data_IF_686576225881
#
_entry.id   IF_686576225881
#
_cell.length_a   1.000
_cell.length_b   1.000
_cell.length_c   1.000
_cell.angle_alpha   90.00
_cell.angle_beta   90.00
_cell.angle_gamma   90.00
#
_symmetry.space_group_name_H-M   'P 1'
#
loop_
_entity.id
_entity.type
_entity.pdbx_description
1 polymer ?
#
# COMPACT_ATOMS: atom_id res chain seq x y z
N UNK A 1 13.38 85.70 -12.82
CA UNK A 1 12.75 84.12 -12.14
C UNK A 1 12.62 84.68 -11.00
N UNK A 2 10.84 84.82 -11.41
CA UNK A 2 9.64 84.97 -12.10
C UNK A 2 8.74 83.57 -11.24
N UNK A 3 8.39 84.30 -10.57
CA UNK A 3 7.50 83.66 -9.18
C UNK A 3 6.31 84.38 -8.33
N UNK A 4 5.60 84.70 -8.85
CA UNK A 4 4.06 84.89 -8.37
C UNK A 4 3.07 84.31 -9.39
N UNK A 5 3.06 83.35 -9.90
CA UNK A 5 1.80 82.30 -10.33
C UNK A 5 0.64 82.73 -9.52
N UNK A 6 -0.26 83.50 -10.74
CA UNK A 6 -2.21 83.11 -10.37
C UNK A 6 -2.66 83.23 -8.78
N UNK A 7 -2.28 84.45 -8.37
CA UNK A 7 -3.68 84.87 -7.32
C UNK A 7 -4.81 84.42 -8.44
N UNK A 8 -5.11 83.42 -8.53
CA UNK A 8 -6.52 82.81 -8.29
C UNK A 8 -7.39 83.39 -7.60
N UNK A 9 -8.08 84.40 -8.37
CA UNK A 9 -9.45 85.89 -8.22
C UNK A 9 -10.17 84.47 -8.10
N UNK A 10 -10.57 83.73 -6.80
CA UNK A 10 -11.79 82.97 -6.81
C UNK A 10 -13.00 83.61 -7.01
N UNK A 11 -13.44 83.55 -8.27
CA UNK A 11 -14.74 84.28 -8.55
C UNK A 11 -15.80 84.26 -7.47
N UNK A 12 -16.03 85.59 -7.16
CA UNK A 12 -17.38 85.43 -5.68
C UNK A 12 -18.39 84.99 -6.81
N UNK A 13 -19.15 83.89 -6.39
CA UNK A 13 -20.42 83.96 -7.31
C UNK A 13 -21.44 84.84 -6.60
N UNK A 14 -21.56 85.92 -7.56
CA UNK A 14 -22.27 86.96 -7.35
C UNK A 14 -23.43 87.05 -6.72
N UNK A 15 -24.31 85.79 -7.36
CA UNK A 15 -25.75 85.78 -6.91
C UNK A 15 -26.59 85.06 -6.24
N UNK A 16 -27.44 85.47 -5.40
CA UNK A 16 -28.12 84.62 -4.47
C UNK A 16 -29.36 84.43 -4.56
N UNK A 17 -29.65 82.86 -4.14
CA UNK A 17 -30.80 82.41 -4.79
C UNK A 17 -32.27 82.91 -4.07
N UNK A 18 -32.85 83.20 -4.98
CA UNK A 18 -34.24 83.91 -4.54
C UNK A 18 -35.38 83.37 -4.45
N UNK A 19 -35.96 83.70 -3.48
CA UNK A 19 -37.03 83.05 -2.81
C UNK A 19 -38.37 83.54 -2.90
N UNK A 20 -39.66 83.46 -2.79
CA UNK A 20 -40.72 84.13 -2.39
C UNK A 20 -40.55 85.31 -1.48
N UNK A 21 -40.54 86.63 -2.22
CA UNK A 21 -40.22 87.89 -1.30
C UNK A 21 -38.83 88.02 -0.43
N UNK A 22 -37.87 87.57 -0.81
CA UNK A 22 -36.37 88.02 -0.81
C UNK A 22 -35.42 87.11 -1.37
N UNK A 23 -33.92 87.48 -0.40
CA UNK A 23 -32.91 86.23 -0.86
C UNK A 23 -32.64 85.14 0.21
N UNK A 24 -32.43 83.95 0.05
CA UNK A 24 -32.08 83.22 1.04
C UNK A 24 -31.21 83.63 2.30
N UNK A 25 -31.88 83.55 3.40
CA UNK A 25 -31.12 84.55 4.34
C UNK A 25 -30.10 83.80 4.33
N UNK A 26 -30.27 82.56 4.75
CA UNK A 26 -28.85 81.58 5.51
C UNK A 26 -27.80 81.77 4.27
N UNK A 27 -28.24 81.75 3.10
CA UNK A 27 -27.16 81.91 1.58
C UNK A 27 -26.99 83.23 2.11
N UNK A 28 -27.14 84.15 2.27
CA UNK A 28 -27.27 85.75 2.61
C UNK A 28 -26.11 85.75 3.63
N UNK A 29 -26.16 85.36 4.64
CA UNK A 29 -25.54 85.24 5.70
C UNK A 29 -24.45 84.46 5.59
N UNK A 30 -24.36 83.51 5.09
CA UNK A 30 -22.89 82.89 4.83
C UNK A 30 -21.96 83.72 3.92
N UNK A 31 -22.38 84.29 2.65
CA UNK A 31 -21.84 85.39 1.99
C UNK A 31 -21.17 86.18 2.86
N UNK A 32 -22.17 86.70 3.33
CA UNK A 32 -21.42 88.41 4.13
C UNK A 32 -20.69 87.73 5.40
N UNK A 33 -20.77 86.60 5.88
CA UNK A 33 -19.64 85.68 6.54
C UNK A 33 -18.23 85.30 6.06
N UNK A 34 -18.46 84.60 4.99
CA UNK A 34 -17.24 84.26 4.37
C UNK A 34 -16.77 85.76 3.27
N UNK A 35 -17.38 86.76 3.39
CA UNK A 35 -16.87 87.94 2.77
C UNK A 35 -16.22 88.88 4.33
N UNK A 36 -16.67 89.11 4.88
CA UNK A 36 -15.73 89.36 6.15
C UNK A 36 -14.88 88.67 6.68
N UNK A 37 -14.46 87.58 6.41
CA UNK A 37 -13.95 86.54 6.39
C UNK A 37 -12.19 86.56 5.35
N UNK A 38 -13.12 87.09 4.33
CA UNK A 38 -11.75 87.55 3.15
C UNK A 38 -11.52 88.73 3.36
N UNK A 39 -12.19 89.74 3.87
CA UNK A 39 -11.72 91.00 4.19
C UNK A 39 -10.73 91.34 5.03
N UNK A 40 -11.11 90.43 6.59
CA UNK A 40 -10.86 90.13 7.65
C UNK A 40 -8.69 89.61 7.12
N UNK A 41 -8.96 88.97 6.21
CA UNK A 41 -7.80 87.87 6.11
C UNK A 41 -6.86 88.65 4.57
N UNK A 42 -7.42 89.49 3.74
CA UNK A 42 -6.66 90.13 3.23
C UNK A 42 -6.24 91.85 4.04
N UNK A 43 -7.20 92.43 5.08
CA UNK A 43 -6.84 93.15 6.15
C UNK A 43 -5.22 92.45 6.56
N UNK A 44 -5.43 91.18 7.15
CA UNK A 44 -4.49 90.71 7.93
C UNK A 44 -2.78 90.83 7.15
N UNK A 45 -3.15 90.30 5.82
CA UNK A 45 -2.30 89.91 4.53
C UNK A 45 -1.55 91.74 4.64
N UNK A 46 -2.75 92.67 4.37
CA UNK A 46 -1.92 93.98 3.98
C UNK A 46 -1.27 94.42 5.22
N UNK A 47 -1.65 93.98 5.98
CA UNK A 47 -1.07 94.23 7.62
C UNK A 47 0.28 93.82 7.77
N UNK A 48 0.74 92.67 7.29
CA UNK A 48 1.63 91.84 7.37
C UNK A 48 2.91 92.04 6.11
N UNK A 49 1.84 92.69 4.91
CA UNK A 49 2.93 93.39 3.57
C UNK A 49 3.81 94.55 4.32
N UNK A 50 2.99 95.39 4.90
CA UNK A 50 3.26 96.67 5.58
C UNK A 50 4.37 96.79 6.83
N UNK A 51 4.51 95.92 7.60
CA UNK A 51 5.78 95.46 8.44
C UNK A 51 6.58 94.98 7.61
N UNK A 52 6.55 93.88 6.71
CA UNK A 52 7.59 93.71 6.01
C UNK A 52 8.20 94.71 5.27
N UNK A 53 7.53 96.16 4.69
CA UNK A 53 7.98 96.92 4.22
C UNK A 53 8.80 97.90 4.80
N UNK A 54 8.16 98.15 6.40
CA UNK A 54 8.83 98.63 7.13
C UNK A 54 10.37 98.20 7.75
N UNK A 55 10.01 96.35 7.85
CA UNK A 55 11.18 96.13 8.17
C UNK A 55 12.77 95.66 7.36
N UNK A 56 11.93 96.05 5.74
CA UNK A 56 13.08 96.04 4.61
C UNK A 56 13.78 97.82 4.65
N UNK A 57 12.83 98.23 4.51
CA UNK A 57 13.52 99.91 4.99
C UNK A 57 14.19 99.98 6.32
N UNK A 58 14.01 99.53 7.60
CA UNK A 58 15.23 99.56 8.45
C UNK A 58 16.10 99.10 8.31
N UNK A 59 16.08 97.74 7.39
CA UNK A 59 17.62 96.71 6.95
C UNK A 59 18.02 97.66 6.12
N UNK A 60 17.48 98.58 4.99
CA UNK A 60 18.01 99.32 4.31
C UNK A 60 18.68 100.53 4.28
N UNK A 61 18.37 100.93 5.43
CA UNK A 61 19.12 102.19 6.46
C UNK A 61 19.91 101.58 7.27
N UNK A 62 19.80 100.52 7.65
CA UNK A 62 20.70 100.16 8.27
C UNK A 62 22.32 99.63 7.19
N UNK A 63 21.97 99.17 6.19
CA UNK A 63 22.85 98.81 5.28
C UNK A 63 23.17 100.21 4.60
N UNK A 64 22.69 100.76 4.78
CA UNK A 64 23.30 102.75 4.26
C UNK A 64 24.34 102.96 5.29
N UNK A 65 23.97 102.86 6.48
CA UNK A 65 24.65 103.49 7.45
C UNK A 65 25.91 102.44 8.11
N UNK A 66 26.29 101.57 7.89
CA UNK A 66 27.42 100.29 7.75
C UNK A 66 27.88 100.74 6.58
N UNK A 67 27.90 100.98 5.22
CA UNK A 67 28.58 101.38 3.81
C UNK A 67 28.97 102.69 4.34
N UNK A 68 28.21 103.77 5.09
CA UNK A 68 28.78 105.10 5.16
C UNK A 68 29.75 104.85 6.51
N UNK A 69 29.49 104.29 7.15
CA UNK A 69 30.93 103.99 8.32
C UNK A 69 31.65 103.01 7.62
N UNK A 70 31.54 102.15 6.50
CA UNK A 70 32.67 101.50 6.27
C UNK A 70 33.76 102.54 5.39
N UNK A 71 33.04 103.37 4.63
CA UNK A 71 33.47 103.92 3.28
C UNK A 71 34.67 105.49 4.50
N UNK A 72 34.02 106.19 5.55
CA UNK A 72 34.70 106.67 6.69
C UNK A 72 35.90 105.64 6.89
N UNK A 73 36.03 104.87 7.53
CA UNK A 73 36.88 103.76 8.12
C UNK A 73 37.66 103.55 6.62
N UNK A 74 37.11 103.26 5.90
CA UNK A 74 38.06 103.35 4.57
C UNK A 74 38.87 104.27 4.26
N UNK A 75 37.91 105.71 4.17
CA UNK A 75 39.25 106.99 3.96
C UNK A 75 39.81 107.46 5.13
N UNK A 76 39.43 106.42 6.60
CA UNK A 76 40.59 106.81 7.42
C UNK A 76 41.64 106.09 7.10
N UNK A 77 41.82 104.79 7.36
CA UNK A 77 42.71 103.68 6.34
C UNK A 77 43.45 103.91 5.10
N UNK A 78 42.78 105.26 4.39
CA UNK A 78 43.35 105.41 3.21
C UNK A 78 44.21 107.06 3.60
N UNK A 79 43.78 107.55 4.62
CA UNK A 79 44.24 108.94 4.93
C UNK A 79 45.69 108.19 5.67
N UNK A 80 45.89 107.19 6.49
CA UNK A 80 46.87 106.94 7.00
C UNK A 80 48.02 106.47 6.43
N UNK A 81 48.83 107.14 5.60
CA UNK A 81 49.87 106.03 4.26
C UNK A 81 50.51 105.68 5.03
N UNK A 82 50.21 104.20 4.89
CA UNK A 82 51.60 102.67 4.92
C UNK A 82 53.04 103.55 4.29
N UNK A 83 54.21 103.57 4.73
CA UNK A 83 54.88 103.71 4.42
C UNK A 83 55.36 102.40 3.42
N UNK A 84 55.79 102.67 1.52
CA UNK A 84 56.07 101.77 1.00
C UNK A 84 57.11 100.49 1.40
N UNK A 85 57.96 101.24 1.88
CA UNK A 85 58.84 99.87 2.84
C UNK A 85 58.41 98.83 3.84
N UNK A 86 57.57 99.11 4.45
CA UNK A 86 56.95 98.31 5.89
C UNK A 86 56.42 97.20 4.78
N UNK A 87 55.87 97.44 4.02
CA UNK A 87 54.51 96.52 3.03
C UNK A 87 55.05 95.42 2.86
N UNK A 88 56.35 95.44 2.14
CA UNK A 88 57.16 93.59 1.99
C UNK A 88 57.69 93.09 3.00
N UNK A 89 57.81 93.79 4.11
CA UNK A 89 58.03 92.64 5.23
C UNK A 89 56.81 92.30 5.84
N UNK A 90 55.87 92.99 5.83
CA UNK A 90 55.00 92.61 6.51
C UNK A 90 53.87 91.67 5.57
N UNK A 91 54.12 91.59 4.02
CA UNK A 91 53.50 90.56 3.17
C UNK A 91 54.13 89.40 3.59
N UNK A 92 55.43 89.41 3.73
CA UNK A 92 56.40 88.29 4.26
C UNK A 92 55.86 87.55 4.91
N UNK A 93 55.93 87.85 6.56
CA UNK A 93 55.17 87.75 8.14
C UNK A 93 53.56 87.28 7.63
N UNK A 94 52.99 87.85 6.86
CA UNK A 94 51.74 87.56 6.46
C UNK A 94 51.83 86.02 5.60
N UNK A 95 52.41 85.76 4.78
CA UNK A 95 52.91 84.62 3.40
C UNK A 95 53.46 83.37 5.06
N UNK A 96 54.48 83.61 5.68
CA UNK A 96 54.98 82.81 6.89
C UNK A 96 53.57 82.20 7.53
N UNK A 97 52.72 83.12 8.58
CA UNK A 97 51.96 82.98 8.86
C UNK A 97 50.33 82.08 8.18
N UNK A 98 50.45 82.13 7.12
CA UNK A 98 49.67 81.64 6.00
C UNK A 98 50.06 79.94 6.01
N UNK A 99 51.70 79.88 5.73
CA UNK A 99 52.06 78.62 5.28
C UNK A 99 52.19 77.90 7.05
N UNK A 100 52.11 78.40 8.19
CA UNK A 100 52.22 77.95 9.33
C UNK A 100 50.98 77.53 9.64
N UNK A 101 49.90 78.24 9.58
CA UNK A 101 48.42 77.59 9.76
C UNK A 101 48.13 76.74 8.73
N UNK A 102 48.23 76.82 7.28
CA UNK A 102 48.31 75.97 6.36
C UNK A 102 48.53 74.07 7.05
N UNK A 103 50.41 74.11 7.73
CA UNK A 103 50.52 73.36 8.68
C UNK A 103 49.89 72.98 9.16
N UNK A 104 49.10 73.41 10.31
CA UNK A 104 48.28 73.45 11.73
C UNK A 104 47.47 72.62 11.11
N UNK A 105 46.39 73.06 9.91
CA UNK A 105 45.26 72.83 9.54
C UNK A 105 45.66 71.23 8.62
N UNK A 106 46.59 71.24 8.23
CA UNK A 106 47.03 69.69 7.58
C UNK A 106 47.32 68.93 8.89
N UNK A 107 48.08 69.49 9.58
CA UNK A 107 48.28 68.38 11.00
C UNK A 107 47.51 68.30 11.39
N UNK A 108 46.00 69.15 12.15
CA UNK A 108 44.86 68.62 12.64
C UNK A 108 44.41 67.87 11.60
N UNK A 109 43.86 68.01 10.34
CA UNK A 109 43.02 67.07 9.73
C UNK A 109 43.99 65.68 9.55
N UNK A 110 45.06 65.50 9.45
CA UNK A 110 45.69 64.04 9.49
C UNK A 110 45.45 63.49 10.78
N UNK A 111 45.39 64.18 11.99
CA UNK A 111 45.70 63.48 13.03
C UNK A 111 44.01 62.76 13.63
N UNK A 112 42.68 64.11 13.13
CA UNK A 112 41.73 63.39 12.33
C UNK A 112 41.68 62.60 11.70
N UNK A 113 42.30 62.17 10.91
CA UNK A 113 41.85 61.04 10.13
C UNK A 113 42.56 60.01 10.18
N UNK A 114 43.82 60.05 11.24
CA UNK A 114 44.20 58.87 11.90
C UNK A 114 43.32 57.87 13.16
N UNK A 115 42.70 59.28 13.60
CA UNK A 115 41.68 59.00 14.71
C UNK A 115 40.27 58.16 14.20
N UNK A 116 40.00 58.76 13.28
CA UNK A 116 38.69 57.91 12.66
C UNK A 116 38.57 56.68 11.92
N UNK A 117 40.15 56.66 11.47
CA UNK A 117 40.48 55.13 11.19
C UNK A 117 40.86 54.28 11.88
N UNK A 118 41.87 54.55 12.91
CA UNK A 118 42.07 53.57 14.22
C UNK A 118 40.52 53.01 14.95
N UNK A 119 39.41 54.42 14.78
CA UNK A 119 37.98 53.79 15.65
C UNK A 119 37.70 52.96 14.52
N UNK A 120 37.25 53.13 12.61
CA UNK A 120 37.06 52.66 11.99
C UNK A 120 37.34 51.12 12.15
N UNK A 121 38.73 50.94 12.88
CA UNK A 121 39.60 49.47 12.26
C UNK A 121 39.59 48.92 13.37
N UNK A 122 39.36 49.60 14.81
CA UNK A 122 38.83 48.86 16.11
C UNK A 122 37.17 48.25 16.14
N UNK A 123 36.21 48.75 15.36
CA UNK A 123 35.08 48.69 14.94
C UNK A 123 34.91 46.96 14.17
N UNK A 124 35.59 47.31 13.44
CA UNK A 124 35.51 46.42 12.29
C UNK A 124 36.21 45.53 12.70
N UNK A 125 37.42 45.43 13.79
CA UNK A 125 38.14 44.08 14.46
C UNK A 125 37.48 43.30 15.25
N UNK A 126 36.26 44.78 16.38
CA UNK A 126 35.14 43.88 17.23
C UNK A 126 34.51 43.15 16.37
N UNK A 127 33.64 43.45 15.28
CA UNK A 127 32.75 43.16 14.66
C UNK A 127 32.87 41.61 14.13
N UNK A 128 34.38 41.01 13.32
CA UNK A 128 35.31 40.42 12.77
C UNK A 128 34.87 39.28 14.46
N UNK A 129 35.88 39.84 15.07
CA UNK A 129 35.73 38.72 16.85
C UNK A 129 34.70 38.29 16.78
N UNK A 130 33.39 39.30 16.94
CA UNK A 130 31.98 38.47 17.20
C UNK A 130 31.45 37.37 16.28
N UNK A 131 31.47 37.70 14.89
CA UNK A 131 31.11 36.86 13.89
C UNK A 131 31.95 35.72 14.14
N UNK A 132 33.06 35.58 13.79
CA UNK A 132 33.99 34.39 14.63
C UNK A 132 34.25 33.53 15.46
N UNK A 133 33.22 34.03 16.89
CA UNK A 133 33.00 33.80 17.96
C UNK A 133 31.41 32.65 17.32
N UNK A 134 30.47 33.30 16.55
CA UNK A 134 29.17 33.24 16.39
C UNK A 134 29.48 31.84 15.51
N UNK A 135 30.07 31.87 14.16
CA UNK A 135 30.63 30.57 13.49
C UNK A 135 31.16 29.76 14.22
N UNK A 136 32.02 29.61 15.61
CA UNK A 136 32.48 28.80 16.43
C UNK A 136 31.42 28.44 16.75
N UNK A 137 30.65 28.99 17.55
CA UNK A 137 29.46 28.34 18.78
C UNK A 137 28.38 27.60 17.45
N UNK A 138 28.04 28.30 16.15
CA UNK A 138 27.26 27.63 15.49
C UNK A 138 27.43 25.98 14.91
N UNK A 139 29.09 26.27 14.62
CA UNK A 139 29.98 24.94 14.26
C UNK A 139 29.97 24.19 15.65
N UNK A 140 29.93 24.54 16.96
CA UNK A 140 30.31 23.18 18.75
C UNK A 140 28.48 22.65 18.18
N UNK A 141 27.80 23.80 17.89
CA UNK A 141 25.45 23.34 17.98
C UNK A 141 25.81 22.45 16.54
N UNK A 142 26.42 22.28 15.45
CA UNK A 142 26.45 21.39 14.59
C UNK A 142 26.89 20.13 14.89
N UNK A 143 28.31 19.94 15.84
CA UNK A 143 29.13 19.25 15.68
C UNK A 143 27.96 18.10 16.63
N UNK A 144 27.61 18.80 17.86
CA UNK A 144 26.89 18.14 19.02
C UNK A 144 25.51 17.43 18.26
N UNK A 145 24.63 17.89 17.40
CA UNK A 145 23.60 17.54 16.71
C UNK A 145 23.66 15.94 15.94
N UNK A 146 24.69 16.74 15.38
CA UNK A 146 25.40 15.40 14.54
C UNK A 146 25.65 14.01 16.00
N UNK A 147 26.15 14.22 16.37
CA UNK A 147 26.90 13.39 17.65
C UNK A 147 25.63 13.09 18.34
N UNK A 148 24.32 13.99 18.45
CA UNK A 148 23.16 13.27 19.30
C UNK A 148 22.43 12.27 18.27
N UNK A 149 22.20 12.91 16.96
CA UNK A 149 21.71 12.05 16.27
C UNK A 149 22.53 10.53 15.79
N UNK A 150 24.34 10.64 16.05
CA UNK A 150 24.62 9.63 15.75
C UNK A 150 24.27 8.18 16.51
N UNK A 151 24.41 9.18 17.81
CA UNK A 151 24.20 8.18 19.33
C UNK A 151 22.59 7.78 18.83
N UNK A 152 22.01 8.53 18.81
CA UNK A 152 20.49 7.99 18.10
C UNK A 152 20.33 7.03 17.15
N UNK A 153 20.67 7.05 16.29
CA UNK A 153 21.31 5.83 15.02
C UNK A 153 21.88 4.54 15.28
N UNK A 154 22.62 4.88 16.54
CA UNK A 154 23.31 3.75 17.12
C UNK A 154 22.43 3.05 17.98
N UNK A 155 21.74 3.65 18.76
CA UNK A 155 20.84 2.92 19.80
C UNK A 155 19.64 2.40 19.39
N UNK A 156 19.04 3.09 17.96
CA UNK A 156 18.10 2.25 17.21
C UNK A 156 18.17 1.13 16.61
N UNK A 157 19.48 0.92 16.06
CA UNK A 157 19.87 0.26 15.27
C UNK A 157 20.42 -1.17 16.51
N UNK A 158 20.94 -1.00 17.42
CA UNK A 158 21.07 -2.04 18.20
C UNK A 158 20.01 -2.88 18.89
N UNK A 159 18.59 -2.07 19.17
CA UNK A 159 17.39 -2.23 19.50
C UNK A 159 16.41 -2.96 18.35
N UNK A 160 16.61 -2.48 17.03
CA UNK A 160 16.55 -3.42 15.95
C UNK A 160 17.05 -4.90 15.80
N UNK A 161 18.66 -4.44 15.81
CA UNK A 161 19.35 -6.07 16.07
C UNK A 161 18.61 -6.95 16.69
N UNK A 162 18.59 -6.01 17.92
CA UNK A 162 17.95 -7.14 19.44
C UNK A 162 16.67 -7.61 19.27
N UNK A 163 15.73 -7.08 18.57
CA UNK A 163 14.38 -7.44 18.26
C UNK A 163 14.34 -8.32 16.96
N UNK A 164 15.30 -8.28 16.28
CA UNK A 164 15.52 -9.19 14.99
C UNK A 164 15.64 -10.38 15.45
N UNK A 165 17.37 -10.50 16.30
CA UNK A 165 17.56 -11.82 17.04
C UNK A 165 16.39 -12.58 17.46
N UNK A 166 15.66 -11.65 18.77
CA UNK A 166 14.86 -12.35 19.53
C UNK A 166 13.58 -12.75 18.58
N UNK A 167 13.26 -12.24 17.31
CA UNK A 167 12.06 -12.61 16.20
C UNK A 167 12.56 -13.74 16.09
N UNK A 168 13.81 -14.03 15.41
CA UNK A 168 14.75 -15.19 14.50
C UNK A 168 14.53 -16.11 15.68
N UNK A 169 14.82 -16.02 17.00
CA UNK A 169 14.95 -17.12 18.37
C UNK A 169 13.53 -17.22 18.24
N UNK A 170 12.65 -16.95 18.39
CA UNK A 170 10.60 -17.24 18.29
C UNK A 170 11.43 -18.10 17.44
N UNK A 171 10.61 -17.26 16.02
CA UNK A 171 10.36 -17.98 14.70
C UNK A 171 11.50 -20.02 14.67
N UNK A 172 12.63 -19.93 15.40
CA UNK A 172 12.96 -20.94 15.04
C UNK A 172 12.71 -22.17 16.17
N UNK A 173 12.28 -21.48 17.38
CA UNK A 173 11.52 -22.20 18.12
C UNK A 173 9.89 -22.86 17.76
N UNK A 174 9.14 -22.37 17.12
CA UNK A 174 8.10 -22.19 17.14
C UNK A 174 8.19 -23.37 15.57
N UNK A 175 9.13 -23.26 14.54
CA UNK A 175 9.55 -24.17 13.88
C UNK A 175 9.91 -25.52 14.68
N UNK A 176 10.60 -25.35 15.14
CA UNK A 176 11.12 -26.97 16.54
C UNK A 176 9.93 -27.56 16.95
N UNK A 177 9.46 -26.86 17.73
CA UNK A 177 7.82 -27.11 18.44
C UNK A 177 7.28 -27.87 17.06
N UNK A 178 6.86 -26.82 16.06
CA UNK A 178 6.32 -27.43 14.57
C UNK A 178 6.96 -28.97 14.43
N UNK A 179 8.05 -29.37 14.06
CA UNK A 179 8.46 -30.41 13.79
C UNK A 179 8.41 -31.78 14.76
N UNK A 180 8.82 -30.80 16.12
CA UNK A 180 8.25 -32.06 16.86
C UNK A 180 6.78 -32.74 16.79
N UNK A 181 6.27 -32.11 17.06
CA UNK A 181 4.91 -32.37 16.96
C UNK A 181 4.14 -33.09 15.56
N UNK A 182 4.85 -32.81 14.02
CA UNK A 182 4.69 -33.51 13.23
C UNK A 182 5.26 -34.74 13.19
N UNK A 183 6.10 -35.07 13.73
CA UNK A 183 6.92 -36.02 13.89
C UNK A 183 6.34 -36.77 15.14
N UNK A 184 5.74 -36.45 15.79
CA UNK A 184 5.09 -37.11 17.16
C UNK A 184 3.45 -38.12 16.38
N UNK A 185 3.06 -36.83 15.72
CA UNK A 185 1.84 -37.48 15.19
C UNK A 185 1.69 -38.42 14.11
N UNK A 186 3.36 -38.51 13.03
CA UNK A 186 3.51 -39.42 12.28
C UNK A 186 4.22 -40.61 12.98
N UNK A 187 4.43 -40.56 13.80
CA UNK A 187 5.33 -41.47 14.65
C UNK A 187 3.44 -42.40 15.21
N UNK A 188 2.57 -41.93 15.73
CA UNK A 188 1.18 -42.69 16.43
C UNK A 188 0.31 -42.92 15.04
N UNK A 189 0.82 -42.46 14.16
CA UNK A 189 -0.08 -42.54 12.85
C UNK A 189 0.45 -43.87 12.39
N UNK A 190 2.07 -44.27 12.21
CA UNK A 190 2.52 -45.29 11.66
C UNK A 190 2.39 -46.48 12.63
N UNK A 191 1.88 -45.82 13.96
CA UNK A 191 2.03 -47.40 15.19
C UNK A 191 0.64 -47.79 14.74
N UNK A 192 -0.22 -46.78 15.01
CA UNK A 192 -1.72 -47.22 14.87
C UNK A 192 -1.98 -47.90 13.40
N UNK A 193 -1.35 -47.29 12.13
CA UNK A 193 -1.58 -47.96 11.10
C UNK A 193 -1.24 -49.43 10.68
N UNK A 194 0.08 -49.29 11.47
CA UNK A 194 0.57 -50.90 11.41
C UNK A 194 -0.34 -51.65 12.46
N UNK A 195 -0.39 -51.20 13.42
CA UNK A 195 -1.73 -52.19 14.14
C UNK A 195 -2.77 -52.40 13.52
N UNK A 196 -3.14 -51.66 12.74
CA UNK A 196 -5.02 -52.13 11.25
C UNK A 196 -3.94 -52.88 10.54
N UNK A 197 -3.24 -52.61 9.93
CA UNK A 197 -2.64 -53.72 8.75
C UNK A 197 -2.75 -54.84 9.55
N UNK A 198 -1.70 -55.16 10.47
CA UNK A 198 -1.44 -56.76 11.18
C UNK A 198 -2.67 -57.01 11.42
N UNK A 199 -3.88 -56.59 12.28
CA UNK A 199 -5.28 -56.89 12.43
C UNK A 199 -5.73 -57.07 10.87
N UNK A 200 -6.07 -56.80 10.04
CA UNK A 200 -6.25 -57.12 8.71
C UNK A 200 -5.80 -58.07 8.58
N UNK A 201 -4.31 -58.47 8.35
CA UNK A 201 -3.84 -59.13 7.83
C UNK A 201 -3.78 -60.53 8.50
N UNK A 202 -4.23 -60.30 10.07
CA UNK A 202 -4.90 -61.58 11.09
C UNK A 202 -5.98 -61.93 10.48
N UNK A 203 -7.21 -61.03 10.46
CA UNK A 203 -8.69 -61.58 9.64
C UNK A 203 -9.09 -62.28 8.52
N UNK A 204 -7.44 -61.92 7.34
CA UNK A 204 -7.35 -62.35 5.95
C UNK A 204 -7.15 -63.87 6.43
N UNK A 205 -5.70 -63.67 6.76
CA UNK A 205 -5.18 -65.06 7.09
C UNK A 205 -6.08 -66.46 8.17
N UNK A 206 -6.93 -66.00 8.86
CA UNK A 206 -7.86 -66.57 9.39
C UNK A 206 -8.86 -66.94 8.08
N UNK A 207 -9.34 -66.19 7.81
CA UNK A 207 -10.59 -66.58 6.59
C UNK A 207 -10.30 -67.37 5.88
N UNK A 208 -8.76 -67.47 5.30
CA UNK A 208 -8.21 -68.25 4.38
C UNK A 208 -8.17 -69.58 4.94
N UNK A 209 -7.54 -69.90 6.43
CA UNK A 209 -7.67 -70.81 7.13
C UNK A 209 -8.92 -71.70 6.87
N UNK A 210 -10.32 -70.85 7.50
CA UNK A 210 -11.15 -71.45 7.54
C UNK A 210 -11.76 -71.59 6.64
N UNK A 211 -11.15 -71.16 5.31
CA UNK A 211 -12.10 -71.26 4.28
C UNK A 211 -11.43 -72.92 3.34
N UNK A 212 -9.68 -72.57 3.25
CA UNK A 212 -9.26 -74.20 3.12
C UNK A 212 -9.67 -75.07 3.56
N UNK A 213 -9.79 -74.83 5.35
CA UNK A 213 -10.78 -76.39 5.72
C UNK A 213 -12.10 -76.58 5.34
N UNK A 214 -13.35 -75.54 5.02
CA UNK A 214 -14.58 -76.11 4.42
C UNK A 214 -14.37 -76.53 3.16
N UNK A 215 -12.78 -76.74 2.22
CA UNK A 215 -12.52 -76.71 0.94
C UNK A 215 -11.80 -78.46 1.21
N UNK A 216 -11.40 -78.31 2.32
CA UNK A 216 -10.92 -79.26 2.33
C UNK A 216 -11.53 -80.50 2.95
N UNK A 217 -12.86 -80.26 3.83
CA UNK A 217 -14.11 -80.68 4.44
C UNK A 217 -14.79 -81.01 3.12
N UNK A 218 -15.11 -80.40 2.60
CA UNK A 218 -16.31 -80.30 1.23
C UNK A 218 -15.67 -81.39 0.35
N UNK A 219 -13.68 -81.37 -0.05
CA UNK A 219 -13.14 -82.52 -0.36
C UNK A 219 -13.18 -83.97 0.02
N UNK A 220 -13.02 -83.97 0.86
CA UNK A 220 -13.19 -85.35 2.00
C UNK A 220 -14.22 -85.80 1.79
N UNK A 221 -15.56 -84.97 1.80
CA UNK A 221 -16.72 -85.23 2.15
C UNK A 221 -17.25 -86.36 0.65
N UNK A 222 -17.13 -85.24 -0.06
CA UNK A 222 -17.39 -85.38 -2.09
C UNK A 222 -16.43 -87.07 -2.35
N UNK A 223 -15.46 -87.20 -1.86
CA UNK A 223 -14.52 -88.18 -1.86
C UNK A 223 -14.54 -89.56 -1.16
N UNK A 224 -15.20 -89.28 0.03
CA UNK A 224 -15.73 -90.42 0.86
C UNK A 224 -17.45 -90.90 0.25
N UNK A 225 -18.16 -90.02 0.10
CA UNK A 225 -19.37 -90.53 -0.93
C UNK A 225 -18.73 -91.02 -1.99
N UNK A 226 -18.05 -90.51 -3.49
CA UNK A 226 -17.54 -91.10 -4.53
C UNK A 226 -16.98 -92.48 -4.22
N UNK A 227 -16.42 -92.66 -2.35
CA UNK A 227 -15.86 -94.07 -2.11
C UNK A 227 -17.11 -95.09 -2.07
N UNK A 228 -18.23 -94.56 -1.44
CA UNK A 228 -19.12 -94.95 -1.34
C UNK A 228 -20.50 -95.71 -2.66
N UNK A 229 -19.96 -94.20 -3.63
CA UNK A 229 -21.13 -94.86 -5.30
C UNK A 229 -20.18 -95.71 -5.38
N UNK A 230 -19.08 -95.87 -5.57
CA UNK A 230 -18.12 -96.86 -6.80
C UNK A 230 -17.98 -98.20 -5.89
N UNK A 231 -17.84 -98.32 -4.08
CA UNK A 231 -18.20 -99.43 -3.58
C UNK A 231 -19.51 -99.98 -3.97
N UNK A 232 -20.86 -99.59 -4.11
CA UNK A 232 -21.99 -99.69 -3.68
C UNK A 232 -22.31 -100.43 -5.99
N UNK A 233 -21.55 -99.90 -6.50
CA UNK A 233 -21.84 -99.93 -7.94
C UNK A 233 -20.86 -101.04 -8.13
N UNK A 234 -19.66 -101.39 -7.41
CA UNK A 234 -19.05 -102.54 -7.77
C UNK A 234 -19.77 -103.83 -6.77
N UNK A 235 -20.60 -103.26 -5.14
CA UNK A 235 -21.30 -104.60 -5.55
C UNK A 235 -22.24 -104.78 -6.60
N UNK A 236 -23.40 -103.60 -6.75
CA UNK A 236 -24.15 -104.10 -8.42
C UNK A 236 -23.33 -105.17 -9.25
N UNK A 237 -22.40 -104.61 -9.25
CA UNK A 237 -21.76 -105.45 -11.15
C UNK A 237 -21.45 -107.28 -10.38
N UNK A 238 -20.92 -107.00 -9.57
CA UNK A 238 -20.71 -108.31 -8.93
C UNK A 238 -21.59 -108.96 -8.39
N UNK A 239 -22.86 -108.53 -7.96
CA UNK A 239 -24.52 -109.22 -8.07
C UNK A 239 -24.92 -109.66 -9.23
N UNK A 240 -24.56 -108.76 -10.15
CA UNK A 240 -25.05 -109.10 -11.60
C UNK A 240 -24.59 -109.81 -12.27
N UNK A 241 -23.27 -109.98 -11.60
CA UNK A 241 -21.83 -110.99 -12.56
C UNK A 241 -22.32 -112.29 -11.55
N UNK A 242 -22.99 -112.59 -11.02
CA UNK A 242 -23.27 -113.68 -9.88
C UNK A 242 -24.04 -113.99 -10.40
N UNK A 243 -25.59 -113.19 -10.67
CA UNK A 243 -26.87 -113.32 -11.38
C UNK A 243 -26.62 -113.89 -12.91
N UNK A 244 -25.67 -113.18 -13.18
CA UNK A 244 -25.26 -113.80 -15.19
C UNK A 244 -24.69 -115.63 -14.81
N UNK A 245 -23.81 -115.61 -13.84
CA UNK A 245 -23.65 -116.99 -13.30
C UNK A 245 -24.31 -117.63 -13.54
N UNK A 246 -25.25 -117.88 -12.33
CA UNK A 246 -26.32 -118.46 -12.67
C UNK A 246 -27.18 -119.23 -13.28
N UNK A 247 -27.60 -118.04 -13.93
CA UNK A 247 -28.52 -117.92 -15.07
C UNK A 247 -27.45 -118.52 -16.66
N UNK A 248 -26.35 -118.69 -16.44
CA UNK A 248 -25.39 -118.98 -17.82
C UNK A 248 -25.51 -120.94 -17.11
N UNK A 249 -25.42 -120.72 -16.07
CA UNK A 249 -25.43 -122.36 -14.88
C UNK A 249 -27.07 -122.69 -15.33
N UNK A 250 -28.18 -122.17 -15.14
CA UNK A 250 -29.34 -122.62 -15.01
C UNK A 250 -29.67 -122.26 -16.85
N UNK A 251 -28.88 -121.82 -18.03
CA UNK A 251 -28.89 -122.22 -19.31
C UNK A 251 -28.46 -123.71 -19.76
N UNK A 252 -27.01 -123.81 -19.26
CA UNK A 252 -26.34 -124.63 -19.18
C UNK A 252 -27.12 -126.14 -18.96
N UNK A 253 -27.85 -126.35 -17.66
CA UNK A 253 -28.69 -127.02 -17.26
C UNK A 253 -30.04 -127.49 -18.05
N UNK A 254 -30.48 -126.24 -18.69
CA UNK A 254 -31.31 -126.31 -19.30
C UNK A 254 -30.98 -126.83 -20.67
N UNK A 255 -29.99 -126.86 -21.39
CA UNK A 255 -29.24 -126.91 -22.35
C UNK A 255 -29.16 -128.76 -22.30
N UNK A 256 -28.77 -129.11 -21.07
CA UNK A 256 -28.38 -130.95 -20.55
C UNK A 256 -29.82 -131.11 -20.45
N UNK A 257 -30.98 -130.91 -19.85
CA UNK A 257 -32.16 -131.52 -19.89
C UNK A 257 -32.78 -131.41 -21.55
N UNK A 258 -32.70 -130.25 -22.12
CA UNK A 258 -32.93 -130.53 -23.42
C UNK A 258 -32.26 -131.40 -24.63
N UNK A 259 -30.70 -131.80 -24.14
CA UNK A 259 -30.12 -132.85 -25.15
C UNK A 259 -30.23 -134.12 -23.62
N UNK A 260 -30.86 -134.32 -23.36
CA UNK A 260 -31.31 -135.57 -22.29
C UNK A 260 -32.24 -135.89 -22.85
N UNK A 261 -33.47 -134.79 -23.42
CA UNK A 261 -34.85 -135.02 -23.85
C UNK A 261 -34.89 -135.19 -25.47
N UNK A 262 -33.66 -134.63 -26.04
CA UNK A 262 -33.72 -134.66 -27.79
C UNK A 262 -34.04 -136.60 -28.42
N UNK A 263 -33.35 -136.94 -27.83
CA UNK A 263 -33.65 -139.06 -27.88
C UNK A 263 -34.94 -138.97 -27.61
N UNK A 264 -36.28 -138.43 -27.32
CA UNK A 264 -37.58 -138.39 -26.86
C UNK A 264 -38.58 -137.59 -27.77
N UNK A 265 -38.21 -136.65 -28.78
CA UNK A 265 -38.68 -136.13 -29.37
C UNK A 265 -38.67 -136.09 -31.22
N UNK A 266 -37.82 -137.32 -31.29
CA UNK A 266 -37.88 -137.73 -32.78
C UNK A 266 -38.37 -138.64 -33.17
N UNK A 267 -39.95 -138.88 -32.55
CA UNK A 267 -41.07 -140.01 -33.09
C UNK A 267 -42.02 -139.58 -32.41
N UNK A 268 -42.30 -137.99 -33.02
CA UNK A 268 -43.87 -137.84 -33.36
C UNK A 268 -43.79 -136.76 -34.21
N UNK A 269 -43.73 -137.14 -35.77
CA UNK A 269 -44.62 -136.63 -36.91
C UNK A 269 -45.44 -135.89 -36.90
N UNK A 270 -44.96 -134.56 -37.58
CA UNK A 270 -45.70 -133.79 -38.65
C UNK A 270 -47.48 -133.09 -38.54
N UNK A 271 -47.36 -131.71 -39.12
CA UNK A 271 -48.39 -130.82 -39.57
C UNK A 271 -48.59 -129.93 -38.54
N UNK A 272 -48.75 -128.48 -38.64
CA UNK A 272 -49.54 -127.91 -39.55
C UNK A 272 -49.14 -126.60 -39.31
N UNK A 273 -49.21 -125.72 -41.21
CA UNK A 273 -49.01 -124.13 -41.05
C UNK A 273 -50.52 -123.21 -40.04
N UNK A 274 -50.01 -122.20 -39.64
CA UNK A 274 -50.87 -121.02 -39.60
C UNK A 274 -50.12 -119.80 -39.93
N UNK A 275 -49.96 -119.03 -41.24
CA UNK A 275 -49.96 -117.47 -40.60
C UNK A 275 -51.49 -116.64 -40.04
N UNK A 276 -50.86 -115.49 -39.82
CA UNK A 276 -51.68 -114.63 -39.20
C UNK A 276 -51.24 -113.77 -38.19
N UNK A 277 -50.61 -112.24 -38.13
CA UNK A 277 -51.27 -111.07 -38.42
C UNK A 277 -52.55 -110.28 -37.52
N UNK A 278 -51.78 -109.01 -37.15
CA UNK A 278 -53.00 -108.27 -36.51
C UNK A 278 -53.60 -108.30 -35.41
N UNK A 279 -53.56 -107.68 -34.26
CA UNK A 279 -53.63 -106.11 -34.20
C UNK A 279 -53.72 -105.23 -32.88
N UNK A 280 -53.69 -104.25 -32.46
CA UNK A 280 -54.03 -102.93 -31.95
C UNK A 280 -54.32 -103.04 -30.18
N UNK A 281 -54.31 -102.52 -29.58
CA UNK A 281 -54.32 -100.91 -29.40
C UNK A 281 -53.65 -99.97 -28.50
N UNK A 282 -53.20 -99.48 -27.69
CA UNK A 282 -53.21 -98.16 -27.39
C UNK A 282 -54.48 -97.68 -26.52
N UNK A 283 -54.32 -96.49 -25.69
CA UNK A 283 -53.71 -95.41 -25.46
C UNK A 283 -53.71 -94.75 -23.95
N UNK A 284 -53.56 -94.28 -23.77
CA UNK A 284 -53.37 -92.70 -24.27
C UNK A 284 -51.74 -91.59 -23.21
N UNK A 285 -51.37 -90.77 -23.24
CA UNK A 285 -51.80 -89.53 -23.47
C UNK A 285 -51.49 -88.94 -22.14
N UNK A 286 -50.55 -87.93 -21.77
CA UNK A 286 -50.77 -86.53 -22.69
C UNK A 286 -48.54 -86.12 -22.45
N UNK A 287 -48.22 -84.90 -23.02
CA UNK A 287 -47.55 -84.24 -23.20
C UNK A 287 -47.60 -83.12 -22.16
N UNK A 288 -46.16 -82.39 -21.74
CA UNK A 288 -46.54 -80.88 -21.23
C UNK A 288 -45.03 -80.02 -21.87
N UNK A 289 -44.45 -80.28 -22.83
CA UNK A 289 -43.60 -79.27 -23.00
C UNK A 289 -43.96 -78.09 -22.93
N UNK A 290 -43.54 -76.95 -22.20
CA UNK A 290 -44.10 -75.54 -22.24
C UNK A 290 -42.67 -74.57 -22.82
N UNK A 291 -42.91 -74.16 -23.53
CA UNK A 291 -41.92 -73.58 -24.82
C UNK A 291 -42.27 -71.62 -24.14
N UNK A 292 -41.99 -71.02 -23.32
CA UNK A 292 -42.45 -69.56 -22.78
C UNK A 292 -41.84 -68.85 -23.89
N UNK A 293 -42.88 -68.12 -24.59
CA UNK A 293 -42.08 -66.81 -25.66
C UNK A 293 -41.84 -65.66 -25.02
N UNK A 294 -41.02 -65.32 -25.83
CA UNK A 294 -40.23 -63.84 -25.90
C UNK A 294 -41.51 -62.50 -25.84
N UNK A 295 -41.03 -62.04 -25.11
CA UNK A 295 -42.28 -60.65 -25.41
C UNK A 295 -40.46 -59.74 -24.78
N UNK A 296 -40.80 -57.85 -25.84
CA UNK A 296 -39.52 -57.35 -25.77
C UNK A 296 -39.28 -56.19 -24.17
N UNK A 297 -38.65 -56.20 -23.77
CA UNK A 297 -38.05 -55.32 -22.74
C UNK A 297 -38.34 -54.01 -23.38
N UNK A 298 -38.95 -53.37 -22.69
CA UNK A 298 -38.58 -51.99 -23.30
C UNK A 298 -37.75 -51.06 -22.56
N UNK A 299 -36.34 -50.13 -23.43
CA UNK A 299 -35.47 -49.44 -23.01
C UNK A 299 -35.70 -48.71 -21.82
N UNK A 300 -35.05 -48.39 -21.04
CA UNK A 300 -35.51 -47.12 -20.00
C UNK A 300 -34.53 -45.83 -21.01
N UNK A 301 -35.69 -44.82 -20.93
CA UNK A 301 -34.82 -43.57 -21.31
C UNK A 301 -33.73 -43.30 -20.73
N UNK A 302 -32.54 -42.60 -21.39
CA UNK A 302 -31.68 -41.88 -21.08
C UNK A 302 -32.10 -40.66 -19.80
N UNK A 303 -31.19 -41.10 -18.51
CA UNK A 303 -30.75 -39.85 -17.96
C UNK A 303 -29.78 -39.04 -18.34
N UNK A 304 -30.11 -38.15 -18.59
CA UNK A 304 -28.92 -36.58 -18.78
C UNK A 304 -27.84 -36.76 -17.81
N UNK A 305 -26.90 -36.89 -18.05
CA UNK A 305 -25.52 -36.08 -17.97
C UNK A 305 -25.84 -34.90 -17.01
N UNK A 306 -25.98 -34.61 -16.12
CA UNK A 306 -25.51 -33.19 -15.78
C UNK A 306 -24.00 -32.65 -16.40
N UNK A 307 -24.28 -32.44 -16.96
CA UNK A 307 -22.38 -31.28 -17.48
C UNK A 307 -22.94 -29.64 -16.60
N UNK A 308 -22.20 -29.82 -15.33
CA UNK A 308 -22.04 -29.25 -14.27
C UNK A 308 -20.03 -28.84 -14.62
N UNK A 309 -20.64 -27.82 -16.11
CA UNK A 309 -19.29 -27.55 -16.36
C UNK A 309 -19.29 -26.04 -16.16
N UNK A 310 -19.37 -25.17 -15.25
CA UNK A 310 -19.58 -24.04 -15.25
C UNK A 310 -18.52 -23.25 -14.04
N UNK A 311 -17.72 -22.95 -14.10
CA UNK A 311 -16.88 -22.37 -13.11
C UNK A 311 -15.45 -22.14 -14.10
N UNK A 312 -15.09 -21.17 -14.26
CA UNK A 312 -14.86 -19.82 -13.61
C UNK A 312 -14.97 -18.47 -14.72
N UNK A 313 -15.68 -17.18 -14.51
CA UNK A 313 -15.58 -15.71 -15.23
C UNK A 313 -16.67 -15.05 -13.57
N UNK A 314 -16.02 -14.52 -12.74
CA UNK A 314 -15.07 -13.09 -12.93
C UNK A 314 -14.89 -12.47 -12.10
N UNK A 315 -13.09 -12.36 -12.68
CA UNK A 315 -12.43 -11.60 -11.63
C UNK A 315 -13.10 -10.06 -11.79
N UNK A 316 -13.36 -9.78 -10.58
CA UNK A 316 -13.82 -8.28 -10.25
C UNK A 316 -12.37 -7.96 -9.36
N UNK A 317 -11.40 -7.34 -9.89
CA UNK A 317 -10.66 -6.48 -9.49
C UNK A 317 -11.43 -5.17 -8.73
N UNK A 318 -11.37 -5.17 -7.39
CA UNK A 318 -11.80 -4.01 -6.40
C UNK A 318 -10.00 -4.12 -5.35
N UNK A 319 -9.48 -3.22 -6.91
CA UNK A 319 -8.37 -2.33 -6.48
C UNK A 319 -8.61 -1.22 -5.64
N UNK A 320 -8.82 -1.20 -3.90
CA UNK A 320 -8.54 -0.22 -3.42
C UNK A 320 -7.69 0.50 -3.06
N UNK A 321 -7.09 1.43 -4.02
CA UNK A 321 -5.90 2.40 -3.97
C UNK A 321 -6.16 3.20 -2.83
N UNK A 322 -4.82 3.53 -2.34
CA UNK A 322 -4.95 4.40 -1.10
C UNK A 322 -5.81 6.09 -1.42
N UNK A 323 -5.71 6.43 -0.20
CA UNK A 323 -6.03 7.95 0.24
C UNK A 323 -5.59 7.89 1.16
N UNK A 324 -4.00 8.72 0.20
CA UNK A 324 -3.13 9.85 1.04
C UNK A 324 -4.01 10.80 1.62
N UNK A 325 -4.17 11.27 3.01
CA UNK A 325 -4.94 12.34 3.46
C UNK A 325 -3.64 12.69 4.74
N UNK A 326 -2.77 13.49 4.02
CA UNK A 326 -1.41 14.23 4.48
C UNK A 326 -2.36 15.64 5.26
N UNK A 327 -2.53 15.83 6.53
CA UNK A 327 -2.92 17.00 7.28
C UNK A 327 -1.97 17.59 8.04
N UNK A 328 -0.55 18.17 7.57
CA UNK A 328 0.03 19.14 8.54
C UNK A 328 -0.98 20.28 9.10
N UNK A 329 -0.79 20.09 10.01
CA UNK A 329 -1.91 21.29 11.01
C UNK A 329 -0.82 22.08 12.05
N UNK A 330 -0.51 23.05 11.91
CA UNK A 330 0.26 23.71 12.65
C UNK A 330 -0.81 24.51 14.19
N UNK A 331 0.22 24.23 14.95
CA UNK A 331 -0.17 25.06 16.34
C UNK A 331 1.32 24.75 17.05
#
# INVERSE_FOLDING_TARGET
MGHNDSRELVPLKSDFDVVWRGFRRSQVQFYIQQTEAEVRMLTEDRDSALSQVSDLNAQLEQARAEIDSLRRQLDDVCRTPVEETALSDRLRRMVQLANDEAAEIIASARATAEHEWSRSEQAASELRARYESLVAEADEWRQQAQDQRQQALEQTSREIERMADEAEQHRRRLDRDAEQRRNEIERDFEISMAARRQEAMRELAERDRASRQEAERRISEAAAEAERRTKRANEQVEAMRALRRNMAEQVRAGQQLLNEAEPFLAASVTGTESEQADAYALVGTEETSEEVRAEPVELPRQRAVAQSSDAPADGESTVLSGASGAQGGTS
#
